data_IF_954825951670
#
_entry.id   IF_954825951670
#
_cell.length_a   1.000
_cell.length_b   1.000
_cell.length_c   1.000
_cell.angle_alpha   90.00
_cell.angle_beta   90.00
_cell.angle_gamma   90.00
#
_symmetry.space_group_name_H-M   'P 1'
#
loop_
_entity.id
_entity.type
_entity.pdbx_description
1 polymer ?
#
# COMPACT_ATOMS: atom_id res chain seq x y z
N UNK A 1 -25.76 -2.59 5.47
CA UNK A 1 -26.11 -4.52 5.13
C UNK A 1 -27.58 -4.07 5.44
N UNK A 2 -28.56 -4.45 4.49
CA UNK A 2 -30.10 -4.85 4.36
C UNK A 2 -30.44 -5.70 4.56
N UNK A 3 -29.64 -7.13 4.13
CA UNK A 3 -30.02 -8.22 4.95
C UNK A 3 -29.00 -8.94 5.47
N UNK A 4 -29.30 -10.56 5.70
CA UNK A 4 -28.36 -11.50 6.00
C UNK A 4 -27.52 -11.77 4.89
N UNK A 5 -28.18 -12.22 3.69
CA UNK A 5 -27.97 -12.61 2.86
C UNK A 5 -26.25 -11.83 2.21
N UNK A 6 -26.58 -10.71 1.97
CA UNK A 6 -25.44 -9.32 2.10
C UNK A 6 -24.32 -9.53 2.88
N UNK A 7 -24.65 -10.10 4.15
CA UNK A 7 -23.48 -10.57 5.17
C UNK A 7 -22.44 -11.73 4.73
N UNK A 8 -22.63 -12.53 3.63
CA UNK A 8 -21.90 -13.45 3.54
C UNK A 8 -21.01 -13.25 1.85
N UNK A 9 -21.18 -12.03 1.38
CA UNK A 9 -20.85 -11.40 -0.15
C UNK A 9 -19.81 -10.80 0.18
N UNK A 10 -18.51 -11.37 0.06
CA UNK A 10 -17.40 -10.92 -0.14
C UNK A 10 -16.90 -9.14 -0.10
N UNK A 11 -17.47 -8.69 -0.77
CA UNK A 11 -17.58 -7.63 -1.66
C UNK A 11 -18.10 -6.77 -0.65
N UNK A 12 -19.31 -6.98 0.34
CA UNK A 12 -19.68 -6.12 1.10
C UNK A 12 -19.28 -6.38 2.74
N UNK A 13 -18.14 -7.19 2.95
CA UNK A 13 -17.66 -7.21 4.26
C UNK A 13 -16.05 -7.04 4.24
N UNK A 14 -15.46 -5.69 3.95
CA UNK A 14 -13.78 -5.68 3.54
C UNK A 14 -13.54 -5.87 4.72
N UNK A 15 -13.57 -5.06 5.59
CA UNK A 15 -13.67 -4.58 7.06
C UNK A 15 -13.53 -5.52 7.96
N UNK A 16 -14.70 -6.73 7.52
CA UNK A 16 -14.71 -7.55 8.67
C UNK A 16 -13.23 -9.29 8.19
N UNK A 17 -13.56 -8.74 6.92
CA UNK A 17 -12.23 -9.85 5.92
C UNK A 17 -10.97 -9.63 6.30
N UNK A 18 -10.65 -8.67 6.62
CA UNK A 18 -9.34 -7.96 6.72
C UNK A 18 -9.26 -8.21 8.49
N UNK A 19 -10.53 -7.57 9.30
CA UNK A 19 -10.26 -7.94 10.39
C UNK A 19 -9.60 -9.35 11.29
N UNK A 20 -10.96 -10.24 10.51
CA UNK A 20 -10.49 -11.49 10.92
C UNK A 20 -8.90 -12.17 10.41
N UNK A 21 -8.45 -11.43 9.65
CA UNK A 21 -7.12 -11.48 8.88
C UNK A 21 -5.80 -11.06 9.86
N UNK A 22 -5.99 -9.80 10.61
CA UNK A 22 -4.92 -8.92 11.19
C UNK A 22 -5.24 -9.87 12.94
N UNK A 23 -6.44 -10.76 13.18
CA UNK A 23 -6.32 -11.34 14.52
C UNK A 23 -5.76 -12.67 14.62
N UNK A 24 -6.22 -13.57 12.86
CA UNK A 24 -5.16 -14.50 12.41
C UNK A 24 -3.74 -14.38 12.62
N UNK A 25 -3.49 -12.87 12.29
CA UNK A 25 -1.71 -12.91 12.26
C UNK A 25 -1.49 -12.68 14.04
N UNK A 26 -2.09 -11.92 14.43
CA UNK A 26 -1.97 -11.50 15.79
C UNK A 26 -1.81 -13.01 16.97
N UNK A 27 -2.93 -14.28 16.40
CA UNK A 27 -2.70 -15.40 17.11
C UNK A 27 -1.77 -16.05 16.92
N UNK A 28 -1.66 -16.14 15.02
CA UNK A 28 0.11 -17.04 14.82
C UNK A 28 1.00 -16.63 15.64
N UNK A 29 1.34 -15.35 15.86
CA UNK A 29 2.29 -14.85 16.31
C UNK A 29 2.78 -14.74 17.81
N UNK A 30 1.74 -15.08 18.44
CA UNK A 30 1.39 -15.19 19.74
C UNK A 30 1.94 -16.78 20.07
N UNK A 31 0.99 -17.57 19.46
CA UNK A 31 1.15 -18.97 19.13
C UNK A 31 2.39 -19.60 18.84
N UNK A 32 3.14 -18.75 18.11
CA UNK A 32 4.54 -19.66 17.37
C UNK A 32 5.59 -18.98 17.84
N UNK A 33 5.57 -17.85 18.91
CA UNK A 33 6.64 -17.36 19.72
C UNK A 33 6.62 -18.49 21.33
N UNK A 34 5.79 -19.54 21.27
CA UNK A 34 6.22 -20.66 22.56
C UNK A 34 6.31 -21.98 21.96
N UNK A 35 6.63 -22.29 20.48
CA UNK A 35 6.08 -23.63 20.27
C UNK A 35 6.65 -24.62 18.59
N UNK A 36 7.46 -23.29 18.23
CA UNK A 36 7.49 -23.60 16.30
C UNK A 36 9.36 -24.51 16.56
N UNK A 37 10.31 -23.53 17.38
CA UNK A 37 11.27 -24.58 17.36
C UNK A 37 11.43 -25.24 17.44
N UNK A 38 10.90 -26.66 17.95
CA UNK A 38 11.20 -27.80 18.33
C UNK A 38 10.61 -29.34 17.29
N UNK A 39 9.47 -28.65 16.70
CA UNK A 39 8.81 -30.60 16.27
C UNK A 39 9.07 -29.70 14.58
N UNK A 40 9.12 -28.67 13.53
CA UNK A 40 9.47 -28.69 12.31
C UNK A 40 10.93 -29.88 11.29
N UNK A 41 11.18 -30.76 11.98
CA UNK A 41 12.35 -31.16 11.80
C UNK A 41 12.02 -32.68 11.25
N UNK A 42 10.93 -33.16 11.14
CA UNK A 42 11.01 -34.78 11.26
C UNK A 42 10.32 -35.13 10.29
N UNK A 43 9.79 -34.61 9.44
CA UNK A 43 8.63 -35.40 8.30
C UNK A 43 9.30 -34.62 6.63
N UNK A 44 9.33 -34.92 5.83
CA UNK A 44 9.72 -34.55 4.09
C UNK A 44 8.73 -34.54 3.58
N UNK A 45 7.55 -33.43 4.15
CA UNK A 45 6.77 -32.96 3.17
C UNK A 45 7.10 -31.77 2.67
N UNK A 46 6.47 -31.14 1.74
CA UNK A 46 7.22 -29.62 0.93
C UNK A 46 7.59 -29.06 1.85
N UNK A 47 8.55 -28.22 1.66
CA UNK A 47 9.21 -27.23 2.62
C UNK A 47 8.22 -25.99 2.43
N UNK A 48 7.24 -26.40 3.87
CA UNK A 48 6.86 -25.51 4.38
C UNK A 48 7.76 -23.57 4.28
N UNK A 49 7.12 -22.78 3.75
CA UNK A 49 7.95 -21.80 3.90
C UNK A 49 8.54 -21.25 5.29
N UNK A 50 9.21 -21.17 6.07
CA UNK A 50 9.56 -21.56 7.03
C UNK A 50 9.53 -20.22 7.76
N UNK A 51 9.81 -19.05 6.89
CA UNK A 51 9.80 -18.01 7.25
C UNK A 51 8.05 -17.73 8.08
N UNK A 52 8.24 -16.66 9.04
CA UNK A 52 6.76 -16.66 9.77
C UNK A 52 6.06 -15.75 8.70
N UNK A 53 4.40 -15.89 8.87
CA UNK A 53 3.60 -14.86 7.76
C UNK A 53 3.76 -13.74 7.98
N UNK A 54 4.51 -12.75 8.88
CA UNK A 54 4.87 -11.77 9.30
C UNK A 54 5.93 -11.60 7.87
N UNK A 55 7.06 -11.95 8.20
CA UNK A 55 8.02 -12.41 6.94
C UNK A 55 7.75 -12.68 5.68
N UNK A 56 6.35 -13.61 5.59
CA UNK A 56 5.90 -13.66 3.88
C UNK A 56 5.45 -12.31 3.82
N UNK A 57 4.43 -11.91 4.43
CA UNK A 57 3.98 -10.34 3.88
C UNK A 57 4.88 -9.02 3.90
N UNK A 58 5.98 -8.89 4.31
CA UNK A 58 7.06 -8.24 4.48
C UNK A 58 7.75 -8.32 3.19
N UNK A 59 7.90 -9.57 3.03
CA UNK A 59 8.27 -9.85 1.38
C UNK A 59 7.93 -9.58 0.60
N UNK A 60 6.50 -9.85 0.46
CA UNK A 60 5.86 -9.54 -0.70
C UNK A 60 5.64 -8.48 -0.83
N UNK A 61 5.33 -7.20 -0.12
CA UNK A 61 4.99 -5.74 0.04
C UNK A 61 6.16 -4.95 -0.05
N UNK A 62 7.49 -5.51 0.03
CA UNK A 62 9.14 -4.80 -0.32
C UNK A 62 9.08 -4.80 -1.63
N UNK A 63 8.70 -6.54 -2.25
CA UNK A 63 8.95 -7.07 -3.71
C UNK A 63 8.11 -6.04 -4.72
N UNK A 64 7.42 -4.90 -4.44
CA UNK A 64 6.58 -3.95 -4.80
C UNK A 64 7.14 -2.58 -4.79
N UNK A 65 8.63 -2.35 -4.06
CA UNK A 65 9.37 -1.31 -4.26
C UNK A 65 10.10 -0.64 -5.53
N UNK A 66 10.65 -1.56 -6.11
CA UNK A 66 11.15 -1.36 -7.18
C UNK A 66 10.25 -1.28 -8.58
N UNK A 67 9.02 -1.15 -8.34
CA UNK A 67 8.49 -1.70 -9.51
C UNK A 67 7.00 -0.46 -8.89
N UNK A 68 7.32 0.20 -7.82
CA UNK A 68 6.19 1.35 -7.28
C UNK A 68 5.28 1.80 -7.97
N UNK A 69 4.17 1.68 -8.36
CA UNK A 69 3.51 2.91 -9.68
C UNK A 69 3.65 4.09 -9.61
N UNK A 70 3.88 4.97 -8.08
CA UNK A 70 4.50 6.30 -8.67
C UNK A 70 5.86 6.44 -8.87
N UNK A 71 6.56 5.41 -8.70
CA UNK A 71 8.18 5.76 -9.07
C UNK A 71 8.34 5.67 -10.55
N UNK A 72 6.94 5.02 -11.17
CA UNK A 72 7.47 4.79 -12.88
C UNK A 72 6.80 6.19 -13.72
N UNK A 73 7.73 6.66 -14.47
CA UNK A 73 7.69 8.12 -15.30
C UNK A 73 8.13 7.86 -16.68
N UNK A 74 6.51 8.11 -17.52
CA UNK A 74 6.25 8.11 -18.51
C UNK A 74 7.35 8.80 -19.53
N UNK A 75 7.62 8.63 -20.63
CA UNK A 75 8.72 8.82 -21.25
C UNK A 75 8.36 10.32 -22.21
N UNK A 76 9.38 11.08 -22.31
CA UNK A 76 9.40 12.45 -22.50
C UNK A 76 8.83 12.70 -24.13
N UNK A 77 9.21 11.48 -24.93
CA UNK A 77 8.71 11.43 -26.18
C UNK A 77 7.56 10.69 -26.22
N UNK A 78 6.67 11.39 -26.85
CA UNK A 78 5.43 10.33 -27.54
C UNK A 78 3.73 11.02 -26.67
N UNK A 79 4.21 11.96 -25.87
CA UNK A 79 3.17 12.82 -25.50
C UNK A 79 3.04 13.81 -26.20
N UNK A 80 1.31 13.49 -26.79
CA UNK A 80 0.42 14.52 -28.14
C UNK A 80 -1.02 14.15 -27.42
N UNK A 81 -1.43 14.02 -26.50
CA UNK A 81 -2.51 13.40 -25.73
C UNK A 81 -2.91 14.68 -24.66
N UNK A 82 -2.32 15.97 -24.47
CA UNK A 82 -3.24 17.19 -24.21
C UNK A 82 -3.48 17.93 -24.72
N UNK A 83 -4.68 19.05 -24.20
CA UNK A 83 -5.25 20.08 -25.46
C UNK A 83 -4.09 21.12 -24.66
N UNK A 84 -4.21 22.43 -25.65
CA UNK A 84 -3.16 23.10 -25.17
C UNK A 84 -3.18 23.83 -24.04
N UNK A 85 -1.95 24.05 -23.46
CA UNK A 85 -2.03 24.78 -21.76
C UNK A 85 -2.35 23.52 -20.86
N UNK A 86 -2.21 22.26 -21.22
CA UNK A 86 -2.65 21.17 -20.16
C UNK A 86 -1.39 20.52 -19.78
N UNK A 87 -1.26 20.08 -18.64
CA UNK A 87 0.18 19.12 -18.13
C UNK A 87 -0.24 17.72 -18.94
N UNK A 88 1.27 17.45 -19.41
CA UNK A 88 1.28 16.33 -19.68
C UNK A 88 1.27 14.90 -18.50
N UNK A 89 1.13 13.82 -18.95
CA UNK A 89 0.97 12.99 -18.08
C UNK A 89 2.07 12.79 -17.84
N UNK A 90 3.35 12.71 -17.85
CA UNK A 90 4.66 12.88 -17.19
C UNK A 90 4.74 13.91 -16.27
N UNK A 91 4.20 14.95 -16.73
CA UNK A 91 4.70 16.05 -15.53
C UNK A 91 3.58 15.66 -14.35
N UNK A 92 2.37 15.23 -14.57
CA UNK A 92 1.59 14.92 -13.17
C UNK A 92 2.13 13.78 -12.29
N UNK A 93 2.43 12.77 -13.21
CA UNK A 93 3.46 11.66 -12.56
C UNK A 93 4.81 12.50 -11.59
N UNK A 94 5.29 12.90 -12.01
CA UNK A 94 6.69 14.40 -11.79
C UNK A 94 6.07 14.45 -10.14
N UNK A 95 4.69 15.24 -10.60
CA UNK A 95 4.56 15.99 -9.24
C UNK A 95 3.64 14.89 -7.84
N UNK A 96 3.27 14.09 -8.47
CA UNK A 96 2.40 12.94 -7.23
C UNK A 96 3.89 11.93 -7.03
N UNK A 97 5.15 12.11 -7.82
CA UNK A 97 6.01 11.16 -6.93
C UNK A 97 6.68 12.07 -5.83
N UNK A 98 6.97 13.07 -6.54
CA UNK A 98 7.69 14.27 -5.33
C UNK A 98 6.80 14.39 -4.45
N UNK A 99 5.79 14.26 -4.48
CA UNK A 99 5.21 14.78 -2.82
C UNK A 99 4.85 13.59 -2.26
N UNK A 100 4.76 12.35 -2.65
CA UNK A 100 5.00 11.57 -2.04
C UNK A 100 6.59 10.52 -1.38
N UNK A 101 7.76 11.09 -2.14
CA UNK A 101 9.08 10.97 -2.03
C UNK A 101 9.05 11.68 -0.83
N UNK A 102 8.81 12.95 -0.95
CA UNK A 102 9.06 13.91 0.32
C UNK A 102 8.24 14.09 1.41
N UNK A 103 7.06 13.21 1.10
CA UNK A 103 6.49 12.76 2.55
C UNK A 103 6.72 11.38 3.11
N UNK A 104 7.83 10.69 2.11
CA UNK A 104 8.42 9.57 2.65
C UNK A 104 9.79 10.05 3.31
N UNK A 105 10.56 11.12 2.68
CA UNK A 105 11.37 11.57 3.21
C UNK A 105 11.72 12.33 4.83
N UNK A 106 10.11 12.51 4.99
CA UNK A 106 10.01 13.63 6.10
C UNK A 106 9.20 12.54 7.71
N UNK A 107 8.97 11.64 6.71
CA UNK A 107 8.00 10.52 7.94
C UNK A 107 8.33 9.23 8.51
N UNK A 108 9.77 8.64 6.95
CA UNK A 108 9.94 7.60 7.40
C UNK A 108 11.22 7.67 8.12
N UNK A 109 11.08 7.28 9.89
CA UNK A 109 12.25 7.37 10.10
C UNK A 109 13.27 7.05 9.92
N UNK A 110 14.70 7.95 10.03
CA UNK A 110 15.87 7.10 9.54
C UNK A 110 16.89 6.61 10.79
N UNK A 111 17.98 5.95 10.65
CA UNK A 111 18.69 5.80 12.19
C UNK A 111 19.60 7.29 12.30
N UNK A 112 19.67 7.23 13.34
CA UNK A 112 20.78 8.56 13.78
C UNK A 112 21.59 8.78 12.97
N UNK A 113 22.60 9.82 12.26
CA UNK A 113 23.61 10.22 12.02
C UNK A 113 23.69 9.53 10.02
N UNK A 114 22.43 9.02 9.61
CA UNK A 114 22.14 8.66 8.31
C UNK A 114 21.33 10.25 7.89
N UNK A 115 21.31 10.02 6.30
CA UNK A 115 20.26 11.06 5.82
C UNK A 115 19.02 10.48 5.03
N UNK A 116 18.39 11.15 4.57
CA UNK A 116 16.96 11.47 4.59
C UNK A 116 17.15 9.60 3.32
N UNK A 117 15.58 9.37 3.31
CA UNK A 117 15.50 8.75 2.02
C UNK A 117 15.92 8.89 0.97
N UNK A 118 16.60 8.03 -0.21
CA UNK A 118 16.59 8.44 -1.26
C UNK A 118 15.50 7.37 -2.22
N UNK A 119 15.24 7.83 -2.97
CA UNK A 119 13.99 7.13 -4.22
C UNK A 119 14.61 7.41 -5.66
N UNK A 120 14.68 6.26 -6.32
CA UNK A 120 15.11 6.07 -7.66
C UNK A 120 13.86 6.17 -8.63
N UNK A 121 13.34 7.34 -9.26
CA UNK A 121 12.83 7.36 -10.03
C UNK A 121 12.90 5.79 -11.51
N UNK A 122 11.91 5.56 -11.89
CA UNK A 122 12.06 4.51 -13.55
C UNK A 122 11.69 5.40 -14.33
N UNK A 123 12.41 5.94 -14.97
CA UNK A 123 12.08 6.91 -16.24
C UNK A 123 12.53 5.85 -17.27
N UNK A 124 11.08 6.09 -18.22
CA UNK A 124 10.83 5.63 -18.98
C UNK A 124 11.44 5.64 -20.50
N UNK A 125 12.46 7.06 -20.67
CA UNK A 125 12.86 7.45 -21.73
C UNK A 125 14.72 6.47 -21.37
N UNK A 126 14.78 5.63 -20.60
CA UNK A 126 15.66 4.66 -20.23
C UNK A 126 15.46 3.56 -20.71
N UNK A 127 13.91 3.08 -20.82
CA UNK A 127 13.08 1.82 -21.17
C UNK A 127 12.51 1.59 -20.08
N UNK A 128 11.89 -0.04 -20.29
CA UNK A 128 10.34 -0.32 -19.44
C UNK A 128 10.75 -1.24 -18.35
N UNK A 129 12.13 -1.40 -18.10
CA UNK A 129 12.93 -2.05 -16.72
C UNK A 129 12.57 -1.13 -15.48
N UNK A 130 12.26 -1.41 -14.73
CA UNK A 130 12.55 -0.37 -12.97
C UNK A 130 13.73 -0.81 -12.59
N UNK A 131 14.04 0.66 -12.38
CA UNK A 131 15.20 0.83 -11.71
C UNK A 131 15.36 0.32 -10.25
N UNK A 132 16.25 -0.24 -9.64
CA UNK A 132 16.32 -0.81 -8.06
C UNK A 132 16.21 0.18 -7.06
N UNK A 133 15.79 0.29 -5.99
CA UNK A 133 16.46 0.93 -5.32
C UNK A 133 17.35 0.61 -4.09
N UNK A 134 18.12 1.31 -3.98
CA UNK A 134 19.07 1.49 -2.90
C UNK A 134 19.30 0.01 -1.73
N UNK A 135 20.01 -0.58 -1.71
CA UNK A 135 20.23 -1.85 -0.52
C UNK A 135 19.42 -0.69 0.99
N UNK A 136 20.04 0.17 0.82
CA UNK A 136 19.99 0.84 2.36
C UNK A 136 18.30 1.46 2.69
N UNK A 137 17.32 2.12 1.04
CA UNK A 137 16.05 2.43 1.25
C UNK A 137 15.61 0.62 1.74
N UNK A 138 15.89 0.58 1.34
CA UNK A 138 15.20 -1.13 1.13
C UNK A 138 15.66 -1.75 2.76
N UNK A 139 16.79 -1.89 3.05
CA UNK A 139 16.69 -2.25 4.30
C UNK A 139 15.98 -1.22 5.35
N UNK A 140 15.90 0.12 5.48
CA UNK A 140 15.21 0.75 6.71
C UNK A 140 13.80 0.24 6.60
N UNK A 141 13.51 0.19 5.02
CA UNK A 141 11.75 0.22 5.09
C UNK A 141 11.62 -1.19 5.26
N UNK A 142 12.05 -2.31 5.41
CA UNK A 142 11.80 -3.49 5.55
C UNK A 142 12.18 -3.50 7.21
N UNK A 143 13.33 -2.98 7.99
CA UNK A 143 13.07 -2.62 9.17
C UNK A 143 11.87 -1.79 9.72
N UNK A 144 11.74 -0.91 9.30
CA UNK A 144 10.41 -0.06 9.89
C UNK A 144 9.18 -0.71 10.22
N UNK A 145 9.00 -1.74 8.59
CA UNK A 145 7.74 -2.59 8.44
C UNK A 145 7.63 -3.78 9.03
N UNK A 146 8.96 -4.44 9.41
CA UNK A 146 8.95 -5.18 10.19
C UNK A 146 8.44 -5.19 11.77
N UNK A 147 8.44 -3.91 12.40
CA UNK A 147 8.18 -3.19 13.27
C UNK A 147 6.30 -3.02 13.40
N UNK A 148 5.40 -2.90 12.68
CA UNK A 148 4.08 -2.75 12.53
C UNK A 148 3.34 -3.74 12.97
N UNK A 149 2.48 -3.46 13.89
CA UNK A 149 2.15 -4.08 14.98
C UNK A 149 0.76 -4.89 13.76
N UNK A 150 0.04 -6.39 14.08
CA UNK A 150 -0.74 -7.19 13.17
C UNK A 150 -1.74 -6.20 12.17
N UNK A 151 -2.19 -5.60 12.87
CA UNK A 151 -3.22 -4.48 12.09
C UNK A 151 -2.52 -3.53 10.85
N UNK A 152 -1.52 -2.92 11.15
CA UNK A 152 -1.04 -2.11 10.68
C UNK A 152 -0.62 -2.88 9.34
N UNK A 153 0.16 -4.09 9.18
CA UNK A 153 0.62 -5.18 8.38
C UNK A 153 -0.16 -5.60 7.67
N UNK A 154 -1.16 -6.23 8.15
CA UNK A 154 -2.54 -6.22 7.06
C UNK A 154 -3.35 -5.59 6.54
N UNK A 155 -3.13 -4.10 6.91
CA UNK A 155 -3.59 -2.87 6.52
C UNK A 155 -3.13 -2.81 5.19
N UNK A 156 -1.27 -2.55 5.49
CA UNK A 156 -0.60 -2.47 4.48
C UNK A 156 -0.51 -3.12 3.10
N UNK A 157 -0.55 -4.50 3.53
CA UNK A 157 -0.61 -5.60 2.65
C UNK A 157 -1.95 -5.45 1.65
N UNK A 158 -3.28 -5.33 2.22
CA UNK A 158 -4.18 -4.52 1.14
C UNK A 158 -3.95 -3.76 0.47
N UNK A 159 -3.26 -2.56 0.95
CA UNK A 159 -3.08 -0.96 0.27
C UNK A 159 -2.20 -1.44 -0.69
N UNK A 160 -1.12 -1.91 -0.40
CA UNK A 160 -0.09 -2.39 -2.00
C UNK A 160 -0.54 -3.18 -2.82
N UNK A 161 -1.62 -4.46 -2.32
CA UNK A 161 -2.26 -4.95 -2.99
C UNK A 161 -3.32 -4.42 -4.29
N UNK A 162 -4.10 -3.45 -3.50
CA UNK A 162 -4.95 -3.06 -4.55
C UNK A 162 -4.53 -1.23 -5.34
N UNK A 163 -3.53 -1.00 -4.80
CA UNK A 163 -2.61 0.11 -4.81
C UNK A 163 -1.69 0.09 -6.01
N UNK A 164 -1.21 -1.04 -5.97
CA UNK A 164 0.28 -1.33 -6.96
C UNK A 164 1.61 -0.61 -6.24
N UNK A 165 1.36 -0.18 -5.15
CA UNK A 165 2.59 0.78 -4.52
C UNK A 165 2.57 0.48 -2.85
N UNK A 166 3.96 -0.05 -3.01
CA UNK A 166 4.99 0.35 -1.25
C UNK A 166 4.00 1.84 -0.64
N UNK A 167 4.62 2.63 -1.75
CA UNK A 167 4.59 4.10 -0.82
C UNK A 167 3.07 4.74 -0.46
N UNK A 168 2.35 4.41 -1.69
CA UNK A 168 0.98 4.77 -1.42
C UNK A 168 0.08 4.02 -0.23
N UNK A 169 0.64 2.65 0.18
CA UNK A 169 0.66 2.14 1.19
C UNK A 169 0.77 2.03 2.49
N UNK A 170 2.03 2.53 2.65
CA UNK A 170 2.80 3.30 3.55
C UNK A 170 2.27 4.75 4.47
N UNK A 171 2.02 5.26 3.35
CA UNK A 171 1.55 6.89 3.66
C UNK A 171 0.11 6.74 4.35
N UNK A 172 -0.93 5.84 3.23
CA UNK A 172 -2.19 5.54 3.89
C UNK A 172 -2.65 5.07 5.38
N UNK A 173 -1.55 4.24 5.34
CA UNK A 173 -1.40 3.29 7.03
C UNK A 173 -1.05 4.18 7.91
N UNK A 174 -0.12 4.98 7.57
CA UNK A 174 0.89 5.82 8.55
C UNK A 174 0.14 7.28 9.37
N UNK A 175 -0.47 7.70 8.28
CA UNK A 175 -1.13 9.35 8.07
C UNK A 175 -2.43 8.66 8.92
N UNK A 176 -2.98 7.78 8.67
CA UNK A 176 -4.68 7.77 8.65
C UNK A 176 -4.87 6.92 10.07
N UNK A 177 -3.53 6.55 11.19
CA UNK A 177 -3.72 6.14 12.34
C UNK A 177 -4.29 7.30 13.02
N UNK A 178 -4.19 8.24 13.13
CA UNK A 178 -4.76 9.19 14.14
C UNK A 178 -5.54 10.30 13.36
N UNK A 179 -6.84 10.12 13.77
CA UNK A 179 -8.24 10.50 13.30
C UNK A 179 -7.92 12.64 13.57
N UNK A 180 -7.11 12.72 14.12
CA UNK A 180 -6.79 14.21 14.69
C UNK A 180 -6.60 14.92 13.11
N UNK A 181 -5.90 14.40 12.44
CA UNK A 181 -4.81 15.69 11.47
C UNK A 181 -5.11 14.92 10.07
N UNK A 182 -6.11 13.97 9.53
CA UNK A 182 -6.13 13.35 8.10
C UNK A 182 -5.56 14.32 7.47
N UNK A 183 -4.47 14.50 6.88
CA UNK A 183 -4.04 15.37 5.70
C UNK A 183 -4.37 14.70 4.17
N UNK A 184 -3.60 13.29 3.97
CA UNK A 184 -4.20 12.49 3.17
C UNK A 184 -4.80 11.34 3.22
N UNK A 185 -5.91 11.41 2.45
CA UNK A 185 -7.00 10.26 2.80
C UNK A 185 -7.23 9.55 1.77
N UNK A 186 -8.54 8.77 1.72
CA UNK A 186 -8.48 7.28 0.39
C UNK A 186 -8.95 7.98 -0.86
N UNK A 187 -9.44 9.27 -1.01
CA UNK A 187 -9.17 9.52 -2.02
C UNK A 187 -8.09 10.33 -2.31
N UNK A 188 -7.39 10.93 -2.24
CA UNK A 188 -5.95 11.19 -2.48
C UNK A 188 -5.12 10.14 -2.70
N UNK A 189 -5.19 9.03 -1.94
CA UNK A 189 -4.60 7.43 -3.02
C UNK A 189 -5.21 7.02 -3.69
N UNK A 190 -6.38 7.36 -3.71
CA UNK A 190 -6.82 6.29 -5.33
C UNK A 190 -6.96 7.48 -6.29
N UNK A 191 -6.37 9.07 -5.89
CA UNK A 191 -6.05 9.57 -7.31
C UNK A 191 -4.15 8.90 -7.56
N UNK A 192 -3.95 9.17 -6.72
CA UNK A 192 -2.18 9.00 -6.87
C UNK A 192 -2.02 7.33 -7.55
N UNK A 193 -2.76 6.47 -6.76
CA UNK A 193 -2.42 4.94 -8.09
C UNK A 193 -3.46 5.05 -8.87
N UNK A 194 -4.17 5.77 -9.36
CA UNK A 194 -4.92 5.77 -10.29
C UNK A 194 -4.51 7.24 -11.99
N UNK A 195 -3.72 7.71 -11.66
CA UNK A 195 -2.94 8.91 -12.09
C UNK A 195 -3.08 8.64 -13.85
N UNK A 196 -2.51 7.46 -14.27
CA UNK A 196 -2.47 6.96 -15.91
C UNK A 196 -3.96 7.11 -16.50
N UNK A 197 -4.53 6.13 -15.74
CA UNK A 197 -5.91 5.99 -15.89
C UNK A 197 -7.41 7.34 -16.12
N UNK A 198 -6.63 7.76 -15.02
CA UNK A 198 -7.46 9.29 -14.92
C UNK A 198 -7.42 9.80 -16.24
N UNK A 199 -6.20 9.91 -16.47
CA UNK A 199 -5.36 11.28 -17.67
C UNK A 199 -6.17 10.37 -18.73
N UNK A 200 -5.96 9.10 -19.20
CA UNK A 200 -6.71 8.39 -19.88
C UNK A 200 -7.99 8.58 -20.26
N UNK A 201 -8.59 8.55 -19.37
CA UNK A 201 -10.58 9.02 -19.32
C UNK A 201 -10.45 10.41 -19.74
N UNK A 202 -9.31 11.10 -19.17
CA UNK A 202 -9.54 12.75 -19.35
C UNK A 202 -9.31 13.12 -21.17
N UNK A 203 -8.30 12.25 -21.90
CA UNK A 203 -8.46 12.22 -23.27
C UNK A 203 -9.57 11.24 -24.34
N UNK A 204 -9.94 10.22 -23.51
CA UNK A 204 -10.78 9.29 -24.75
C UNK A 204 -11.66 9.04 -24.09
N UNK A 205 -12.09 9.51 -22.90
CA UNK A 205 -13.44 9.00 -22.21
C UNK A 205 -13.32 8.01 -21.23
N UNK A 206 -14.38 8.21 -20.66
CA UNK A 206 -14.82 6.77 -19.46
C UNK A 206 -15.27 5.50 -20.61
N UNK A 207 -14.43 4.36 -19.74
CA UNK A 207 -14.79 2.77 -20.49
C UNK A 207 -15.66 2.20 -18.88
N UNK A 208 -17.35 2.53 -19.64
CA UNK A 208 -18.77 2.16 -18.69
C UNK A 208 -17.60 0.34 -18.00
N UNK A 209 -18.19 0.20 -16.73
CA UNK A 209 -18.54 -1.15 -16.12
C UNK A 209 -16.52 -1.38 -16.24
N UNK A 210 -15.92 -0.24 -16.58
CA UNK A 210 -14.26 -0.97 -16.28
C UNK A 210 -13.81 0.06 -15.36
N UNK A 211 -13.60 1.29 -15.90
CA UNK A 211 -12.49 2.17 -14.60
C UNK A 211 -13.76 2.70 -13.72
N UNK A 212 -15.06 2.67 -13.68
CA UNK A 212 -16.33 3.21 -12.69
C UNK A 212 -15.63 2.27 -11.30
N UNK A 213 -16.28 1.19 -11.94
CA UNK A 213 -15.73 -0.18 -11.16
C UNK A 213 -14.30 -0.63 -10.59
N UNK A 214 -13.62 -0.40 -11.01
CA UNK A 214 -12.10 -0.35 -10.45
C UNK A 214 -12.29 1.04 -9.60
N UNK A 215 -12.46 1.55 -10.32
CA UNK A 215 -12.52 3.49 -9.00
C UNK A 215 -13.12 3.28 -7.61
N UNK A 216 -14.41 2.51 -8.06
CA UNK A 216 -15.53 2.45 -6.76
C UNK A 216 -14.49 0.98 -6.03
N UNK A 217 -14.34 0.15 -6.41
CA UNK A 217 -13.94 -0.95 -5.59
C UNK A 217 -12.31 -0.87 -4.70
N UNK A 218 -11.61 0.39 -5.79
CA UNK A 218 -10.27 0.66 -4.90
C UNK A 218 -10.84 1.45 -3.60
N UNK A 219 -11.53 2.53 -3.77
CA UNK A 219 -11.99 2.98 -2.15
C UNK A 219 -12.51 2.63 -1.94
N UNK A 220 -13.28 1.51 -1.78
CA UNK A 220 -14.01 0.61 -0.65
C UNK A 220 -12.79 -0.15 -0.13
N UNK A 221 -11.92 -0.61 -1.02
CA UNK A 221 -10.96 -1.60 -0.14
C UNK A 221 -9.90 -0.59 0.80
N UNK A 222 -9.41 0.41 -0.02
CA UNK A 222 -8.58 1.69 0.76
C UNK A 222 -9.32 1.93 1.44
N UNK A 223 -10.74 2.69 2.07
CA UNK A 223 -11.85 2.94 2.97
C UNK A 223 -11.68 1.79 3.95
N UNK A 224 -11.67 0.63 4.04
CA UNK A 224 -11.47 -0.65 4.50
C UNK A 224 -10.11 -0.42 5.47
N UNK A 225 -8.89 0.00 4.69
CA UNK A 225 -7.58 -0.14 5.35
C UNK A 225 -7.62 0.65 6.45
N UNK A 226 -8.16 2.26 5.96
CA UNK A 226 -8.12 3.39 6.59
C UNK A 226 -8.72 2.79 7.94
N UNK A 227 -10.37 2.13 7.64
CA UNK A 227 -11.06 1.82 9.01
C UNK A 227 -10.18 0.68 9.83
N UNK A 228 -9.59 0.00 9.23
CA UNK A 228 -8.86 -1.15 9.71
C UNK A 228 -7.63 -0.99 11.23
N UNK A 229 -6.75 0.44 10.45
CA UNK A 229 -5.79 1.32 11.30
C UNK A 229 -6.05 2.34 11.97
N UNK A 230 -7.23 2.59 11.56
CA UNK A 230 -7.54 4.17 12.97
C UNK A 230 -7.57 3.70 13.93
N UNK A 231 -6.98 4.24 15.16
CA UNK A 231 -6.93 4.48 16.86
C UNK A 231 -8.33 5.09 17.04
N UNK A 232 -9.33 4.17 17.22
CA UNK A 232 -10.26 5.40 17.90
C UNK A 232 -10.20 5.40 19.21
N UNK A 233 -10.36 6.36 19.81
CA UNK A 233 -10.04 6.83 20.87
C UNK A 233 -11.56 6.81 21.85
N UNK A 234 -11.94 5.42 21.78
CA UNK A 234 -13.22 5.36 22.31
C UNK A 234 -13.47 5.57 23.88
N UNK A 235 -13.92 6.67 24.49
CA UNK A 235 -13.61 6.70 25.80
C UNK A 235 -14.99 5.71 26.69
N UNK A 236 -14.52 5.12 27.89
CA UNK A 236 -14.56 4.10 28.47
C UNK A 236 -15.98 4.81 28.88
N UNK A 237 -17.07 3.64 28.69
CA UNK A 237 -18.47 3.80 28.72
C UNK A 237 -18.71 4.41 30.41
N UNK A 238 -19.38 5.21 30.79
CA UNK A 238 -19.67 5.97 31.72
C UNK A 238 -20.47 5.01 32.34
N UNK A 239 -19.88 4.39 33.43
CA UNK A 239 -20.37 3.86 34.75
C UNK A 239 -21.43 4.21 35.50
#
# INVERSE_FOLDING_TARGET
MRNSKEALKSHFIPLTSLASRAIDLEISERSGSAAENVEAAAEGEEVADARSTREQITDFVMGYLDTDTVLMISPTRGGHLTSAGEKQLRDRQLEVAHDIVEWAQETIPVPDGEGKLDFVLSDGDHGILPSSQSDRTKRILRDMISKFSAWDLVGLECAVILSKSLLVGLRLVMENKKTADIRWDVEDAAKACNLETDFQVEQWGLVEDTHDVGHADLRRGLGAVVLLVSELNIPPPEQ
#
